data_IF_116921358609
#
_entry.id   IF_116921358609
#
_cell.length_a   1.000
_cell.length_b   1.000
_cell.length_c   1.000
_cell.angle_alpha   90.00
_cell.angle_beta   90.00
_cell.angle_gamma   90.00
#
_symmetry.space_group_name_H-M   'P 1'
#
loop_
_entity.id
_entity.type
_entity.pdbx_description
1 polymer ?
#
# COMPACT_ATOMS: atom_id res chain seq x y z
N UNK A 1 32.65 18.00 -2.08
CA UNK A 1 32.97 19.25 -2.41
C UNK A 1 33.84 19.63 -1.18
N UNK A 2 33.42 20.18 0.16
CA UNK A 2 33.47 21.24 1.34
C UNK A 2 34.36 19.94 2.03
N UNK A 3 33.68 18.53 2.50
CA UNK A 3 34.22 17.48 3.20
C UNK A 3 35.41 16.83 2.58
N UNK A 4 36.01 17.20 1.53
CA UNK A 4 36.72 16.50 0.91
C UNK A 4 38.09 17.67 0.72
N UNK A 5 37.85 18.94 0.26
CA UNK A 5 38.99 20.00 0.85
C UNK A 5 39.35 20.06 2.56
N UNK A 6 38.45 20.02 3.27
CA UNK A 6 38.84 19.44 4.66
C UNK A 6 39.82 18.45 5.23
N UNK A 7 40.01 17.60 3.74
CA UNK A 7 41.08 16.33 4.20
C UNK A 7 42.11 16.66 3.59
N UNK A 8 42.35 18.36 2.93
CA UNK A 8 43.96 17.93 1.86
C UNK A 8 44.91 18.63 3.04
N UNK A 9 44.56 19.32 4.07
CA UNK A 9 45.51 20.07 5.16
C UNK A 9 45.18 21.31 4.96
N UNK A 10 45.50 21.87 3.13
CA UNK A 10 45.47 23.54 3.25
C UNK A 10 44.65 24.00 4.54
N UNK A 11 44.92 25.71 4.56
CA UNK A 11 44.10 26.17 5.17
C UNK A 11 42.91 26.71 4.68
N UNK A 12 41.34 25.76 5.14
CA UNK A 12 40.51 26.02 4.40
C UNK A 12 39.41 26.81 5.82
N UNK A 13 39.65 28.66 4.94
CA UNK A 13 38.46 29.40 4.96
C UNK A 13 37.17 29.05 4.59
N UNK A 14 36.51 29.20 5.32
CA UNK A 14 34.61 28.73 4.80
C UNK A 14 34.16 30.18 4.17
N UNK A 15 33.40 30.10 3.03
CA UNK A 15 32.51 31.26 2.32
C UNK A 15 32.64 32.08 3.27
N UNK A 16 32.70 33.55 2.84
CA UNK A 16 32.06 34.51 3.89
C UNK A 16 30.31 34.70 3.27
N UNK A 17 29.99 35.89 4.02
CA UNK A 17 28.57 36.36 3.84
C UNK A 17 28.40 37.04 2.03
N UNK A 18 29.36 37.44 1.53
CA UNK A 18 29.70 37.80 0.05
C UNK A 18 29.88 36.39 -0.60
N UNK A 19 30.30 36.00 -0.49
CA UNK A 19 30.62 34.68 -1.51
C UNK A 19 29.09 33.58 -1.38
N UNK A 20 28.82 33.80 -0.44
CA UNK A 20 27.55 32.78 -1.08
C UNK A 20 26.55 33.47 -1.11
N UNK A 21 26.34 34.94 -1.12
CA UNK A 21 25.67 35.90 -1.75
C UNK A 21 25.70 35.56 -3.43
N UNK A 22 27.17 35.44 -3.93
CA UNK A 22 27.32 35.14 -5.24
C UNK A 22 27.09 33.31 -5.80
N UNK A 23 27.46 32.72 -4.45
CA UNK A 23 26.94 31.22 -4.97
C UNK A 23 25.51 31.15 -4.89
N UNK A 24 24.65 31.85 -4.52
CA UNK A 24 23.37 31.68 -4.49
C UNK A 24 22.81 32.55 -5.70
N UNK A 25 23.49 33.79 -6.06
CA UNK A 25 22.60 34.21 -7.60
C UNK A 25 23.15 33.01 -9.13
N UNK A 26 24.50 32.52 -8.63
CA UNK A 26 24.68 31.79 -9.79
C UNK A 26 24.06 30.28 -9.26
N UNK A 27 23.44 30.10 -8.65
CA UNK A 27 22.46 28.75 -8.71
C UNK A 27 21.42 28.56 -8.92
N UNK A 28 20.84 30.07 -8.99
CA UNK A 28 19.33 30.50 -9.51
C UNK A 28 19.59 30.96 -10.79
N UNK A 29 20.37 31.18 -11.78
CA UNK A 29 21.37 31.51 -12.83
C UNK A 29 21.38 30.21 -12.97
N UNK A 30 21.67 28.58 -12.85
CA UNK A 30 22.09 27.86 -13.39
C UNK A 30 20.61 26.95 -13.00
N UNK A 31 19.87 27.03 -12.04
CA UNK A 31 18.52 25.97 -11.81
C UNK A 31 17.54 27.50 -11.77
N UNK A 32 17.00 27.67 -12.46
CA UNK A 32 15.60 29.03 -12.64
C UNK A 32 14.74 28.36 -11.50
N UNK A 33 13.72 27.22 -11.29
CA UNK A 33 13.43 26.68 -10.37
C UNK A 33 13.58 26.88 -8.66
N UNK A 34 14.73 27.08 -8.80
CA UNK A 34 15.40 27.95 -7.01
C UNK A 34 15.02 28.96 -6.98
N UNK A 35 14.24 29.91 -7.77
CA UNK A 35 13.83 31.34 -7.74
C UNK A 35 12.29 31.59 -6.94
N UNK A 36 12.50 32.17 -5.58
CA UNK A 36 11.47 32.52 -4.83
C UNK A 36 10.77 33.69 -5.47
N UNK A 37 9.65 33.47 -5.87
CA UNK A 37 8.89 34.10 -6.99
C UNK A 37 7.78 34.52 -6.22
N UNK A 38 7.58 34.55 -5.08
CA UNK A 38 6.91 35.54 -3.67
C UNK A 38 7.40 36.43 -3.05
N UNK A 39 8.82 36.83 -3.69
CA UNK A 39 9.92 38.05 -3.42
C UNK A 39 9.92 39.05 -4.60
N UNK A 40 9.81 40.60 -4.10
CA UNK A 40 10.55 41.31 -5.47
C UNK A 40 11.99 41.22 -5.78
N UNK A 41 12.06 41.71 -7.14
CA UNK A 41 13.02 40.60 -8.41
C UNK A 41 14.80 41.46 -7.31
N UNK A 42 14.74 41.84 -6.49
CA UNK A 42 16.23 42.75 -6.12
C UNK A 42 16.71 41.51 -4.84
N UNK A 43 15.81 40.92 -4.27
CA UNK A 43 15.78 39.61 -2.88
C UNK A 43 15.70 38.57 -3.80
N UNK A 44 15.46 37.30 -5.24
CA UNK A 44 15.51 36.14 -5.02
C UNK A 44 16.26 35.47 -4.73
N UNK A 45 17.19 35.64 -4.45
CA UNK A 45 18.44 34.87 -4.27
C UNK A 45 19.17 34.53 -2.82
N UNK A 46 18.01 35.50 -1.61
CA UNK A 46 17.71 35.51 -0.33
C UNK A 46 17.52 34.10 0.24
N UNK A 47 16.50 33.16 -0.29
CA UNK A 47 16.18 32.13 0.37
C UNK A 47 16.89 31.02 0.18
N UNK A 48 18.01 31.21 -1.03
CA UNK A 48 19.10 29.92 -1.43
C UNK A 48 19.97 30.41 -0.47
N UNK A 49 20.59 31.74 -0.05
CA UNK A 49 21.25 32.09 0.73
C UNK A 49 21.25 31.86 2.40
N UNK A 50 20.19 31.64 2.80
CA UNK A 50 19.96 31.62 3.80
C UNK A 50 19.82 29.93 4.24
N UNK A 51 19.66 28.93 3.02
CA UNK A 51 19.90 27.54 3.15
C UNK A 51 21.52 27.49 2.77
N UNK A 52 22.08 28.32 2.13
CA UNK A 52 23.61 27.78 2.30
C UNK A 52 24.44 28.24 3.65
N UNK A 53 23.77 29.46 3.93
CA UNK A 53 24.14 29.88 5.54
C UNK A 53 24.10 28.84 6.23
N UNK A 54 22.94 28.01 6.63
CA UNK A 54 22.97 27.45 7.58
C UNK A 54 23.37 25.74 7.23
N UNK A 55 23.76 25.75 6.08
CA UNK A 55 24.60 24.10 5.66
C UNK A 55 26.09 24.38 6.04
N UNK A 56 26.70 25.87 5.83
CA UNK A 56 27.73 26.25 6.55
C UNK A 56 27.70 26.25 8.29
N UNK A 57 26.67 26.55 8.68
CA UNK A 57 26.81 27.14 10.10
C UNK A 57 26.80 25.47 10.58
N UNK A 58 26.31 24.34 10.58
CA UNK A 58 25.81 23.11 11.08
C UNK A 58 27.02 22.62 10.30
N UNK A 59 28.27 22.73 9.83
CA UNK A 59 29.18 22.25 8.95
C UNK A 59 30.79 22.80 10.00
N UNK A 60 30.43 24.06 10.84
CA UNK A 60 30.92 25.18 11.47
C UNK A 60 31.49 24.59 13.08
N UNK A 61 30.62 23.90 13.55
CA UNK A 61 30.67 23.52 15.22
C UNK A 61 31.93 22.95 15.29
N UNK A 62 32.59 23.03 16.02
CA UNK A 62 33.60 22.39 16.98
C UNK A 62 33.26 21.11 17.46
N UNK A 63 33.69 19.65 17.70
CA UNK A 63 33.86 18.62 17.99
C UNK A 63 33.31 19.12 19.31
N UNK A 64 32.01 18.33 19.77
CA UNK A 64 31.96 18.19 20.96
C UNK A 64 32.90 17.56 21.71
N UNK A 65 33.22 17.95 22.85
CA UNK A 65 33.85 16.71 23.89
C UNK A 65 32.59 15.65 24.45
N UNK A 66 32.61 14.56 24.49
CA UNK A 66 31.86 13.86 25.10
C UNK A 66 32.28 14.22 26.64
N UNK A 67 30.95 14.21 27.48
CA UNK A 67 30.48 15.00 28.91
C UNK A 67 29.23 14.09 29.73
N UNK A 68 29.28 14.42 30.63
CA UNK A 68 28.29 13.48 31.75
C UNK A 68 27.21 13.85 31.45
N UNK A 69 26.31 12.54 31.56
CA UNK A 69 24.84 12.89 31.29
C UNK A 69 24.24 13.45 32.61
N UNK A 70 23.24 14.49 32.62
CA UNK A 70 22.33 14.96 33.77
C UNK A 70 21.36 13.88 33.79
N UNK A 71 20.72 14.04 35.61
CA UNK A 71 19.70 13.14 35.58
C UNK A 71 17.90 13.80 35.80
N UNK A 72 17.61 13.19 35.57
CA UNK A 72 15.78 13.31 35.19
C UNK A 72 15.06 14.30 36.36
N UNK A 73 14.39 15.32 36.07
CA UNK A 73 12.69 15.37 36.58
C UNK A 73 11.96 15.87 35.46
N UNK A 74 10.89 16.01 35.56
CA UNK A 74 9.87 16.81 35.36
C UNK A 74 9.11 17.36 36.22
N UNK A 75 7.42 18.23 35.99
CA UNK A 75 7.47 19.19 35.02
C UNK A 75 6.91 20.25 35.06
N UNK A 76 6.06 21.32 34.18
CA UNK A 76 5.34 22.63 34.30
C UNK A 76 5.47 23.40 33.17
N UNK A 77 4.11 24.39 32.97
CA UNK A 77 3.10 24.09 32.84
C UNK A 77 2.63 24.96 31.84
N UNK A 78 1.13 24.99 31.24
CA UNK A 78 0.43 26.12 30.36
C UNK A 78 0.97 27.26 29.54
N UNK A 79 0.76 27.78 28.59
CA UNK A 79 -0.92 27.88 28.20
C UNK A 79 -1.29 27.84 26.82
N UNK A 80 -2.98 28.72 26.68
CA UNK A 80 -3.19 28.78 25.17
C UNK A 80 -2.89 29.69 24.26
N UNK A 81 -2.87 29.94 23.11
CA UNK A 81 -3.84 30.89 22.18
C UNK A 81 -3.94 30.26 21.24
N UNK A 82 -4.62 30.48 20.08
CA UNK A 82 -5.64 30.23 19.02
C UNK A 82 -6.03 31.15 17.85
N UNK A 83 -5.74 30.88 16.77
CA UNK A 83 -7.37 31.54 16.09
C UNK A 83 -7.22 30.95 14.67
N UNK A 84 -8.51 30.54 13.87
CA UNK A 84 -8.88 30.23 12.78
C UNK A 84 -8.63 30.97 11.58
N UNK A 85 -8.33 30.11 10.54
CA UNK A 85 -9.48 29.88 9.26
C UNK A 85 -9.66 31.53 8.39
N UNK A 86 -9.52 31.36 7.12
CA UNK A 86 -10.78 30.64 6.35
C UNK A 86 -10.50 30.51 4.82
N UNK A 87 -10.66 29.67 3.33
CA UNK A 87 -11.31 29.22 2.39
C UNK A 87 -10.41 30.23 1.35
N UNK A 88 -10.78 30.42 -0.08
CA UNK A 88 -11.50 29.58 -0.61
C UNK A 88 -10.74 29.93 -2.29
N UNK A 89 -10.53 29.05 -3.66
CA UNK A 89 -11.20 27.76 -3.87
C UNK A 89 -10.84 27.83 -5.65
N UNK A 90 -11.53 26.48 -6.11
CA UNK A 90 -11.46 26.71 -7.42
C UNK A 90 -9.76 26.28 -8.47
N UNK A 91 -10.10 25.76 -9.83
CA UNK A 91 -10.65 24.54 -10.45
C UNK A 91 -9.57 24.43 -11.64
N UNK A 92 -9.46 23.36 -12.18
CA UNK A 92 -9.63 22.70 -13.64
C UNK A 92 -9.23 21.58 -13.93
N UNK A 93 -9.33 21.00 -15.07
CA UNK A 93 -9.18 19.41 -15.64
C UNK A 93 -8.30 18.93 -15.91
N UNK A 94 -8.07 17.54 -16.04
CA UNK A 94 -7.55 17.04 -17.11
C UNK A 94 -7.66 15.27 -16.74
N UNK A 95 -8.01 14.91 -17.65
CA UNK A 95 -8.99 13.27 -18.30
C UNK A 95 -8.00 12.05 -18.31
N UNK A 96 -7.80 11.40 -17.53
CA UNK A 96 -6.75 9.57 -17.60
C UNK A 96 -7.76 8.58 -16.64
N UNK A 97 -8.68 8.24 -17.19
CA UNK A 97 -9.40 6.78 -16.98
C UNK A 97 -8.64 5.17 -16.10
N UNK A 98 -8.05 5.60 -14.82
CA UNK A 98 -7.75 4.32 -14.36
C UNK A 98 -8.42 3.81 -12.96
N UNK A 99 -8.55 2.25 -12.96
CA UNK A 99 -9.31 2.03 -11.36
C UNK A 99 -8.90 1.85 -10.50
N UNK A 100 -8.53 3.23 -9.31
CA UNK A 100 -7.83 3.85 -8.54
C UNK A 100 -8.34 3.37 -7.05
N UNK A 101 -7.80 2.55 -6.36
CA UNK A 101 -8.28 2.32 -4.78
C UNK A 101 -8.40 3.48 -4.00
N UNK A 102 -9.19 4.39 -4.34
CA UNK A 102 -9.18 5.69 -3.93
C UNK A 102 -10.11 5.83 -2.43
N UNK A 103 -9.32 5.97 -1.76
CA UNK A 103 -10.16 5.89 0.08
C UNK A 103 -11.24 7.00 -0.34
N UNK A 104 -12.29 6.77 0.26
CA UNK A 104 -13.48 7.45 0.24
C UNK A 104 -12.92 8.78 1.35
N UNK A 105 -13.36 9.62 1.43
CA UNK A 105 -13.75 10.70 2.50
C UNK A 105 -14.72 10.03 3.41
N UNK A 106 -14.06 10.44 4.85
CA UNK A 106 -15.23 9.99 6.49
C UNK A 106 -16.19 11.02 6.28
N UNK A 107 -17.35 9.99 6.18
CA UNK A 107 -18.84 10.49 6.34
C UNK A 107 -19.16 11.02 7.50
N UNK A 108 -19.89 12.77 7.01
CA UNK A 108 -20.47 13.32 8.24
C UNK A 108 -21.79 12.88 8.96
N UNK A 109 -22.22 12.40 9.82
CA UNK A 109 -23.16 12.09 10.52
C UNK A 109 -23.41 13.13 11.36
N UNK A 110 -24.58 14.13 11.59
CA UNK A 110 -24.76 14.46 12.25
C UNK A 110 -25.76 13.40 13.32
N UNK A 111 -25.78 13.39 14.51
CA UNK A 111 -25.52 15.03 15.75
C UNK A 111 -25.21 14.17 17.13
N UNK A 112 -25.06 15.12 18.31
CA UNK A 112 -24.17 14.73 19.20
C UNK A 112 -24.97 14.14 20.37
N UNK A 113 -23.81 13.58 20.96
CA UNK A 113 -24.13 13.67 22.46
C UNK A 113 -22.28 13.09 22.95
N UNK A 114 -21.86 13.41 24.29
CA UNK A 114 -20.98 12.97 24.32
C UNK A 114 -19.80 12.04 25.81
N UNK A 115 -19.38 11.25 24.91
CA UNK A 115 -18.37 10.61 26.13
C UNK A 115 -17.04 10.24 25.09
N UNK A 116 -15.84 10.35 26.04
CA UNK A 116 -14.58 10.49 25.88
C UNK A 116 -13.45 9.58 25.47
N UNK A 117 -13.27 9.13 24.53
CA UNK A 117 -11.82 8.03 24.08
C UNK A 117 -11.15 8.52 23.13
N UNK A 118 -10.16 8.20 23.15
CA UNK A 118 -8.44 8.06 22.43
C UNK A 118 -8.80 8.56 21.24
N UNK A 119 -8.35 10.00 21.51
CA UNK A 119 -7.55 10.49 19.55
C UNK A 119 -6.20 10.17 19.61
N UNK A 120 -5.84 9.62 18.61
CA UNK A 120 -4.98 8.96 18.42
C UNK A 120 -3.50 10.10 18.21
N UNK A 121 -2.77 10.29 18.93
CA UNK A 121 -1.45 10.96 18.88
C UNK A 121 -1.15 10.71 17.11
N UNK A 122 -0.95 11.42 16.46
CA UNK A 122 -0.59 11.52 14.77
C UNK A 122 0.86 11.37 15.06
N UNK A 123 1.77 10.44 14.97
CA UNK A 123 3.27 10.47 15.07
C UNK A 123 3.98 11.01 14.03
N UNK A 124 4.95 12.23 14.72
CA UNK A 124 5.12 12.99 13.48
C UNK A 124 5.96 12.24 12.46
N UNK A 125 6.44 12.65 11.08
CA UNK A 125 7.26 12.26 9.90
C UNK A 125 8.14 11.82 10.87
N UNK A 126 9.12 12.40 11.79
CA UNK A 126 10.15 12.14 12.15
C UNK A 126 10.36 11.20 13.01
N UNK A 127 8.99 10.42 13.96
CA UNK A 127 8.93 9.68 14.29
C UNK A 127 8.60 8.08 13.85
N UNK A 128 7.93 8.23 12.53
CA UNK A 128 7.71 7.14 12.01
C UNK A 128 8.77 6.73 11.27
N UNK A 129 9.60 7.77 10.70
CA UNK A 129 11.09 7.51 9.73
C UNK A 129 12.43 7.11 10.77
N UNK A 130 11.99 6.77 12.19
CA UNK A 130 12.59 6.23 13.22
C UNK A 130 11.90 4.46 13.15
N UNK A 131 11.13 4.54 13.09
CA UNK A 131 10.00 3.18 13.66
C UNK A 131 10.58 1.96 11.45
N UNK A 132 10.45 2.77 10.99
CA UNK A 132 10.83 2.12 9.77
C UNK A 132 12.56 1.74 9.86
N UNK A 133 13.27 2.61 10.29
CA UNK A 133 14.67 2.19 10.30
C UNK A 133 14.96 1.14 11.34
N UNK A 134 13.85 1.23 12.81
CA UNK A 134 13.89 0.14 13.52
C UNK A 134 13.75 -1.28 12.92
N UNK A 135 13.01 -0.96 11.68
CA UNK A 135 12.52 -2.45 11.21
C UNK A 135 13.25 -2.64 10.43
N UNK A 136 13.83 -1.66 9.52
CA UNK A 136 15.22 -2.03 8.54
C UNK A 136 16.35 -2.74 9.13
N UNK A 137 16.28 -2.49 10.39
CA UNK A 137 17.78 -2.88 11.22
C UNK A 137 17.14 -4.61 11.80
N UNK A 138 16.19 -4.50 11.72
CA UNK A 138 16.27 -5.51 12.20
C UNK A 138 15.59 -7.02 11.13
N UNK A 139 15.49 -6.75 10.28
CA UNK A 139 15.29 -7.34 9.08
C UNK A 139 17.06 -7.61 7.95
N UNK A 140 17.48 -6.73 8.88
CA UNK A 140 19.24 -6.94 8.45
C UNK A 140 19.71 -7.68 9.80
N UNK A 141 19.44 -7.55 10.72
CA UNK A 141 20.38 -8.34 11.64
C UNK A 141 19.34 -9.41 12.38
N UNK A 142 17.98 -9.78 12.70
CA UNK A 142 17.33 -11.08 12.62
C UNK A 142 17.10 -12.25 11.66
N UNK A 143 17.51 -13.54 11.12
CA UNK A 143 16.99 -14.03 9.89
C UNK A 143 15.64 -14.06 10.24
N UNK A 144 15.26 -14.52 11.05
CA UNK A 144 13.40 -14.34 12.15
C UNK A 144 13.03 -13.37 12.66
N UNK A 145 12.81 -12.10 12.37
CA UNK A 145 11.96 -11.16 13.20
C UNK A 145 10.89 -11.56 14.33
N UNK A 146 10.75 -10.60 15.63
CA UNK A 146 9.43 -11.44 16.19
C UNK A 146 8.65 -10.56 15.59
N UNK A 147 7.36 -11.35 15.22
CA UNK A 147 5.82 -11.18 14.79
C UNK A 147 5.71 -9.76 15.25
N UNK A 148 5.42 -9.84 16.75
CA UNK A 148 4.74 -8.93 17.58
C UNK A 148 5.63 -7.46 17.10
N UNK A 149 6.85 -7.36 17.14
CA UNK A 149 7.80 -6.44 17.54
C UNK A 149 7.72 -5.66 15.85
N UNK A 150 7.24 -6.58 14.78
CA UNK A 150 7.11 -6.14 13.61
C UNK A 150 5.71 -5.73 13.44
N UNK A 151 4.75 -6.37 14.06
CA UNK A 151 3.30 -5.93 13.60
C UNK A 151 3.30 -4.20 14.08
N UNK A 152 3.95 -4.18 15.21
CA UNK A 152 3.71 -2.53 16.20
C UNK A 152 4.19 -1.97 15.63
N UNK A 153 5.76 -2.37 15.22
CA UNK A 153 6.23 -1.29 14.02
C UNK A 153 5.34 -1.12 12.45
N UNK A 154 4.88 -1.97 12.12
CA UNK A 154 4.04 -1.54 11.30
C UNK A 154 2.86 -0.48 11.05
N UNK A 155 2.35 -0.57 12.42
CA UNK A 155 1.56 0.50 13.11
C UNK A 155 1.65 1.25 13.02
N UNK A 156 2.97 1.88 13.90
CA UNK A 156 3.47 3.26 14.08
C UNK A 156 3.98 4.07 13.10
N UNK A 157 3.89 3.19 12.04
CA UNK A 157 4.66 3.85 11.01
C UNK A 157 4.04 3.97 9.56
N UNK A 158 2.61 3.80 9.57
CA UNK A 158 1.73 3.19 8.71
C UNK A 158 1.37 4.22 7.89
N UNK A 159 1.13 5.41 8.15
CA UNK A 159 1.14 6.85 7.45
C UNK A 159 2.63 7.00 6.33
N UNK A 160 3.64 7.37 6.78
CA UNK A 160 4.37 6.97 6.20
C UNK A 160 4.83 6.24 4.90
N UNK A 161 4.54 4.73 5.32
CA UNK A 161 4.33 3.63 4.53
C UNK A 161 3.54 3.87 3.05
N UNK A 162 2.34 4.07 3.54
CA UNK A 162 1.41 4.69 3.17
C UNK A 162 1.25 5.47 2.21
N UNK A 163 2.12 6.85 2.37
CA UNK A 163 2.36 8.03 1.42
C UNK A 163 3.95 7.77 0.68
N UNK A 164 4.24 6.38 0.69
CA UNK A 164 5.52 6.16 -0.46
C UNK A 164 4.75 5.00 -1.22
N UNK A 165 4.01 3.88 -0.69
CA UNK A 165 3.48 3.13 -1.49
C UNK A 165 2.33 4.10 -2.29
N UNK A 166 1.82 4.46 -2.35
CA UNK A 166 0.41 5.76 -2.84
C UNK A 166 1.08 6.64 -3.50
N UNK A 167 2.29 6.73 -3.67
CA UNK A 167 3.22 7.82 -4.76
C UNK A 167 3.23 7.55 -5.93
N UNK A 168 2.96 8.23 -6.96
CA UNK A 168 3.42 8.16 -8.57
C UNK A 168 4.26 8.06 -8.90
N UNK A 169 5.31 8.37 -7.84
CA UNK A 169 6.89 8.41 -8.53
C UNK A 169 7.51 6.97 -8.80
N UNK A 170 6.71 5.73 -8.27
CA UNK A 170 6.32 4.42 -8.80
C UNK A 170 5.16 4.09 -9.23
N UNK A 171 5.69 3.42 -10.80
CA UNK A 171 5.21 2.84 -11.76
C UNK A 171 4.43 1.79 -11.45
N UNK A 172 2.93 1.46 -11.39
CA UNK A 172 2.32 -0.07 -10.54
C UNK A 172 2.95 -1.22 -11.03
N UNK A 173 3.66 -1.57 -12.29
CA UNK A 173 4.63 -2.74 -12.50
C UNK A 173 5.51 -2.97 -11.28
N UNK A 174 6.38 -1.81 -11.08
CA UNK A 174 7.53 -1.85 -10.44
C UNK A 174 6.95 -2.13 -9.00
N UNK A 175 5.67 -2.10 -8.43
CA UNK A 175 5.32 -1.24 -6.91
C UNK A 175 5.74 -3.11 -6.10
N UNK A 176 5.39 -3.63 -6.69
CA UNK A 176 5.55 -5.38 -5.60
C UNK A 176 7.30 -5.31 -5.50
N UNK A 177 8.16 -5.22 -6.37
CA UNK A 177 9.23 -5.01 -6.28
C UNK A 177 9.74 -4.84 -5.37
N UNK A 178 9.71 -2.86 -5.25
CA UNK A 178 10.24 -1.87 -4.85
C UNK A 178 9.62 -2.01 -3.39
N UNK A 179 8.19 -2.94 -3.19
CA UNK A 179 8.05 -2.54 -1.78
C UNK A 179 8.67 -3.90 -0.62
N UNK A 180 8.25 -4.89 -1.78
CA UNK A 180 8.85 -6.38 -0.63
C UNK A 180 10.46 -5.94 -0.20
N UNK A 181 10.75 -4.94 -1.20
CA UNK A 181 12.67 -4.75 -1.17
C UNK A 181 12.69 -3.83 0.17
N UNK A 182 11.70 -2.54 0.43
CA UNK A 182 11.75 -2.01 1.57
C UNK A 182 10.78 -2.65 2.86
N UNK A 183 10.22 -3.43 2.38
CA UNK A 183 9.57 -4.15 3.73
C UNK A 183 9.05 -5.96 3.52
N UNK A 184 10.20 -6.17 3.68
CA UNK A 184 10.70 -8.16 3.60
C UNK A 184 9.66 -9.00 4.18
N UNK A 185 8.85 -8.28 5.13
CA UNK A 185 7.60 -8.92 6.14
C UNK A 185 6.53 -8.99 5.20
N UNK A 186 6.23 -8.45 3.80
CA UNK A 186 5.17 -8.83 3.26
C UNK A 186 5.32 -10.16 2.22
N UNK A 187 6.53 -10.84 2.59
CA UNK A 187 7.03 -12.31 2.09
C UNK A 187 6.27 -13.13 3.49
N UNK A 188 5.37 -12.21 4.45
CA UNK A 188 5.35 -13.36 5.23
C UNK A 188 3.64 -13.39 5.85
N UNK A 189 2.60 -14.14 5.49
CA UNK A 189 1.36 -14.41 5.42
C UNK A 189 0.54 -13.38 6.54
N UNK A 190 1.20 -13.65 7.76
CA UNK A 190 0.37 -12.65 8.94
C UNK A 190 0.58 -11.11 8.79
N UNK A 191 1.82 -10.70 8.00
CA UNK A 191 1.94 -9.11 7.94
C UNK A 191 1.39 -9.01 6.46
N UNK A 192 0.85 -9.51 5.81
CA UNK A 192 0.06 -9.48 4.73
C UNK A 192 -1.40 -9.45 4.92
N UNK A 193 -1.66 -10.41 5.34
CA UNK A 193 -3.22 -9.86 6.06
C UNK A 193 -3.35 -8.96 7.51
N UNK A 194 -2.26 -8.95 8.29
CA UNK A 194 -2.50 -7.54 8.72
C UNK A 194 -2.55 -6.44 8.35
N UNK A 195 -2.08 -6.02 7.23
CA UNK A 195 -1.52 -5.00 6.14
C UNK A 195 -3.39 -4.87 5.34
N UNK A 196 -3.78 -5.57 4.46
CA UNK A 196 -5.09 -5.60 4.69
C UNK A 196 -6.67 -5.27 5.59
N UNK A 197 -5.52 -5.59 7.20
CA UNK A 197 -6.76 -4.95 8.23
C UNK A 197 -6.34 -3.96 8.33
N UNK A 198 -4.91 -3.24 8.47
CA UNK A 198 -4.64 -1.96 8.65
C UNK A 198 -5.11 -0.79 7.59
N UNK A 199 -5.13 -1.16 6.16
CA UNK A 199 -5.58 -0.46 5.58
C UNK A 199 -7.08 -0.02 5.44
N UNK A 200 -8.06 -1.05 6.01
CA UNK A 200 -9.20 -1.26 5.98
C UNK A 200 -10.11 -0.59 7.33
N UNK A 201 -9.58 -1.39 8.30
CA UNK A 201 -9.72 -1.28 9.56
C UNK A 201 -8.95 -1.45 10.84
N UNK A 202 -7.99 -0.26 10.93
CA UNK A 202 -6.81 -0.51 11.70
C UNK A 202 -7.33 -0.91 13.06
N UNK A 203 -8.53 -0.37 13.55
CA UNK A 203 -8.91 -0.44 14.64
C UNK A 203 -9.70 -1.64 15.21
N UNK A 204 -10.06 -2.27 14.45
CA UNK A 204 -10.46 -3.85 14.59
C UNK A 204 -9.90 -4.98 15.07
N UNK A 205 -9.39 -5.37 15.89
CA UNK A 205 -8.53 -7.00 16.43
C UNK A 205 -9.13 -7.83 15.61
N UNK A 206 -10.38 -8.02 15.52
CA UNK A 206 -11.49 -9.16 14.89
C UNK A 206 -11.37 -9.37 13.67
N UNK A 207 -10.75 -8.34 13.13
CA UNK A 207 -11.01 -8.08 11.20
C UNK A 207 -10.98 -9.62 10.85
N UNK A 208 -9.69 -9.74 11.03
CA UNK A 208 -9.29 -11.26 10.15
C UNK A 208 -10.56 -11.93 10.25
N UNK A 209 -10.62 -12.64 11.73
CA UNK A 209 -11.92 -13.46 12.33
C UNK A 209 -12.81 -13.50 11.66
N UNK A 210 -13.39 -12.47 11.86
CA UNK A 210 -14.99 -11.89 10.78
C UNK A 210 -14.55 -12.00 9.44
N UNK A 211 -13.42 -11.99 8.62
CA UNK A 211 -12.94 -11.90 7.44
C UNK A 211 -12.90 -13.21 6.93
N UNK A 212 -12.42 -14.35 7.69
CA UNK A 212 -12.73 -15.50 7.70
C UNK A 212 -14.28 -16.06 7.50
N UNK A 213 -14.47 -15.66 8.70
CA UNK A 213 -16.10 -16.00 8.65
C UNK A 213 -17.16 -15.33 7.70
N UNK A 214 -17.05 -14.30 6.99
CA UNK A 214 -17.57 -13.57 6.09
C UNK A 214 -17.27 -14.31 4.66
N UNK A 215 -16.01 -14.34 4.10
CA UNK A 215 -15.31 -15.21 2.83
C UNK A 215 -15.80 -16.89 3.25
N UNK A 216 -16.13 -17.64 3.94
CA UNK A 216 -16.98 -18.77 4.23
C UNK A 216 -18.07 -18.79 3.96
N UNK A 217 -19.11 -17.67 4.42
CA UNK A 217 -20.88 -17.90 4.37
C UNK A 217 -20.55 -17.31 2.75
N UNK A 218 -19.63 -16.52 2.13
CA UNK A 218 -19.80 -16.00 0.54
C UNK A 218 -19.13 -17.16 -0.20
N UNK A 219 -18.92 -18.16 0.18
CA UNK A 219 -18.11 -19.15 -0.35
C UNK A 219 -19.27 -20.38 -0.58
N UNK A 220 -20.47 -20.33 0.78
CA UNK A 220 -21.23 -21.40 0.55
C UNK A 220 -22.42 -20.98 -0.23
N UNK A 221 -22.74 -19.33 -0.26
CA UNK A 221 -23.70 -18.84 -1.21
C UNK A 221 -23.18 -18.91 -2.56
N UNK A 222 -22.17 -18.89 -3.04
CA UNK A 222 -21.47 -18.87 -4.04
C UNK A 222 -20.99 -20.11 -4.93
N UNK A 223 -20.55 -21.19 -3.79
CA UNK A 223 -21.14 -22.90 -4.74
C UNK A 223 -22.32 -23.06 -4.82
N UNK A 224 -23.89 -22.65 -4.28
CA UNK A 224 -24.93 -22.75 -4.64
C UNK A 224 -25.57 -21.72 -5.96
N UNK A 225 -24.66 -20.52 -6.30
CA UNK A 225 -25.37 -19.72 -6.81
C UNK A 225 -24.21 -20.29 -8.48
N UNK A 226 -23.35 -20.96 -8.41
CA UNK A 226 -22.09 -21.53 -9.20
C UNK A 226 -23.32 -22.63 -9.77
N UNK A 227 -24.05 -23.24 -9.22
CA UNK A 227 -24.73 -24.74 -9.52
C UNK A 227 -26.07 -24.42 -10.33
N UNK A 228 -26.79 -23.36 -9.84
CA UNK A 228 -28.09 -22.61 -10.03
C UNK A 228 -27.71 -21.68 -11.60
N UNK A 229 -26.45 -21.34 -11.62
CA UNK A 229 -25.56 -20.88 -12.95
C UNK A 229 -25.44 -21.80 -14.05
N UNK A 230 -25.64 -22.82 -13.57
CA UNK A 230 -24.83 -24.13 -14.33
C UNK A 230 -23.41 -24.27 -14.57
N UNK A 231 -22.70 -23.34 -13.89
CA UNK A 231 -20.86 -23.12 -13.76
C UNK A 231 -19.99 -24.21 -13.15
N UNK A 232 -21.06 -24.24 -11.47
CA UNK A 232 -20.08 -25.70 -11.00
C UNK A 232 -21.34 -27.23 -10.65
N UNK A 233 -20.34 -28.24 -10.63
CA UNK A 233 -21.60 -29.33 -9.89
C UNK A 233 -21.63 -28.80 -8.77
N UNK A 234 -22.63 -29.59 -8.24
CA UNK A 234 -22.87 -29.82 -7.11
C UNK A 234 -21.20 -30.25 -5.98
N UNK A 235 -21.30 -29.93 -4.82
CA UNK A 235 -19.86 -30.22 -3.77
C UNK A 235 -19.94 -31.83 -3.73
N UNK A 236 -18.28 -31.45 -3.71
CA UNK A 236 -17.53 -32.93 -3.77
C UNK A 236 -17.01 -33.43 -2.38
N UNK A 237 -16.72 -34.84 -2.13
CA UNK A 237 -15.79 -34.81 -0.70
C UNK A 237 -14.46 -34.09 -0.93
N UNK A 238 -13.83 -34.29 -1.66
CA UNK A 238 -12.25 -33.23 -2.20
C UNK A 238 -12.81 -31.69 -2.24
N UNK A 239 -12.39 -31.29 -0.58
CA UNK A 239 -12.43 -29.66 -0.31
C UNK A 239 -11.37 -29.10 -1.13
N UNK A 240 -10.58 -29.74 -1.83
CA UNK A 240 -8.85 -28.96 -2.21
C UNK A 240 -9.41 -28.88 -3.88
N UNK A 241 -9.78 -29.95 -4.82
CA UNK A 241 -11.06 -29.89 -5.63
C UNK A 241 -12.11 -29.23 -5.73
N UNK A 242 -12.74 -29.34 -5.10
CA UNK A 242 -13.83 -28.10 -4.80
C UNK A 242 -13.51 -26.71 -4.54
N UNK A 243 -13.00 -26.29 -3.88
CA UNK A 243 -12.44 -25.06 -3.97
C UNK A 243 -11.72 -24.51 -5.18
N UNK A 244 -10.86 -25.28 -5.54
CA UNK A 244 -10.38 -25.16 -6.99
C UNK A 244 -11.13 -25.02 -8.30
N UNK A 245 -12.05 -25.51 -8.57
CA UNK A 245 -13.60 -25.49 -9.28
C UNK A 245 -14.41 -24.32 -8.88
N UNK A 246 -14.31 -24.04 -7.91
CA UNK A 246 -15.32 -22.80 -7.34
C UNK A 246 -14.26 -21.37 -7.64
N UNK A 247 -13.24 -21.29 -7.59
CA UNK A 247 -12.38 -20.14 -7.78
C UNK A 247 -12.59 -20.31 -9.37
N UNK A 248 -12.80 -21.28 -10.05
CA UNK A 248 -12.32 -21.15 -11.61
C UNK A 248 -13.27 -20.97 -11.94
N UNK A 249 -14.72 -21.16 -11.34
CA UNK A 249 -15.53 -20.87 -11.68
C UNK A 249 -16.07 -19.11 -11.36
N UNK A 250 -15.86 -18.75 -10.03
CA UNK A 250 -15.90 -17.31 -9.66
C UNK A 250 -16.02 -16.13 -11.06
N UNK A 251 -14.76 -16.26 -12.35
CA UNK A 251 -14.98 -14.88 -12.94
C UNK A 251 -16.29 -15.37 -14.10
N UNK A 252 -16.93 -16.14 -13.80
CA UNK A 252 -18.41 -16.55 -15.17
C UNK A 252 -19.28 -16.56 -13.97
N UNK A 253 -19.41 -16.54 -12.43
CA UNK A 253 -20.44 -16.35 -12.12
C UNK A 253 -20.85 -14.98 -12.13
N UNK A 254 -19.49 -13.61 -12.06
CA UNK A 254 -19.47 -12.04 -11.74
C UNK A 254 -18.79 -11.86 -13.39
N UNK A 255 -19.39 -12.24 -14.36
CA UNK A 255 -18.64 -11.98 -15.42
C UNK A 255 -18.54 -9.86 -15.66
N UNK A 256 -17.07 -9.87 -16.18
CA UNK A 256 -16.53 -8.66 -16.46
C UNK A 256 -17.11 -8.24 -17.99
N UNK A 257 -16.74 -6.87 -18.48
CA UNK A 257 -17.24 -6.66 -19.63
C UNK A 257 -16.26 -6.78 -20.74
N UNK A 258 -14.51 -7.17 -20.67
CA UNK A 258 -13.51 -7.03 -21.24
C UNK A 258 -12.65 -8.30 -21.12
N UNK A 259 -12.88 -9.11 -22.43
CA UNK A 259 -12.19 -10.28 -22.22
C UNK A 259 -10.71 -10.12 -21.84
N UNK A 260 -10.43 -11.85 -21.80
CA UNK A 260 -8.98 -12.00 -21.09
C UNK A 260 -7.89 -11.51 -22.03
N UNK A 261 -7.05 -11.20 -22.23
CA UNK A 261 -5.73 -10.97 -23.07
C UNK A 261 -5.53 -12.56 -23.49
N UNK A 262 -5.39 -12.27 -25.24
CA UNK A 262 -5.35 -13.52 -26.06
C UNK A 262 -4.44 -14.71 -25.83
N UNK A 263 -3.79 -14.54 -24.80
CA UNK A 263 -2.57 -15.65 -24.21
C UNK A 263 -3.42 -16.39 -22.83
N UNK A 264 -4.26 -15.91 -21.95
CA UNK A 264 -5.06 -16.59 -21.48
C UNK A 264 -6.00 -17.25 -21.98
N UNK A 265 -6.31 -18.41 -21.88
CA UNK A 265 -8.04 -19.15 -22.55
C UNK A 265 -8.95 -18.83 -21.54
N UNK A 266 -8.81 -18.69 -20.32
CA UNK A 266 -9.90 -18.44 -19.44
C UNK A 266 -9.85 -17.27 -18.75
N UNK A 267 -10.91 -16.58 -18.48
CA UNK A 267 -10.72 -15.09 -17.22
C UNK A 267 -10.02 -16.04 -15.89
N UNK A 268 -10.06 -17.04 -15.51
CA UNK A 268 -9.84 -17.72 -14.39
C UNK A 268 -8.30 -17.53 -14.03
N UNK A 269 -7.76 -17.69 -15.17
CA UNK A 269 -6.21 -17.57 -15.41
C UNK A 269 -5.48 -16.25 -15.15
N UNK A 270 -5.94 -15.42 -14.89
CA UNK A 270 -6.22 -14.33 -14.27
C UNK A 270 -6.09 -14.24 -12.80
N UNK A 271 -6.75 -15.13 -11.93
CA UNK A 271 -6.84 -15.17 -10.45
C UNK A 271 -5.92 -16.41 -9.91
N UNK A 272 -6.05 -17.71 -10.95
CA UNK A 272 -5.13 -18.96 -10.49
C UNK A 272 -4.68 -19.98 -11.34
N UNK A 273 -3.83 -20.53 -11.49
CA UNK A 273 -3.42 -22.05 -12.50
C UNK A 273 -3.11 -22.73 -11.72
N UNK A 274 -3.19 -23.59 -12.14
CA UNK A 274 -2.77 -24.87 -12.13
C UNK A 274 -1.92 -25.67 -12.22
N UNK A 275 -0.08 -26.18 -12.39
CA UNK A 275 1.05 -26.25 -13.18
C UNK A 275 0.56 -27.47 -13.44
N UNK A 276 0.79 -27.70 -15.13
CA UNK A 276 0.85 -29.14 -15.77
C UNK A 276 2.19 -29.68 -15.16
N UNK A 277 2.32 -30.96 -15.50
CA UNK A 277 3.27 -32.18 -14.75
C UNK A 277 4.64 -31.61 -15.04
N UNK A 278 5.12 -30.88 -16.43
CA UNK A 278 6.10 -30.72 -16.63
C UNK A 278 6.25 -29.12 -16.65
N UNK A 279 5.55 -28.26 -15.61
CA UNK A 279 5.33 -26.80 -16.26
C UNK A 279 6.55 -26.48 -14.61
N UNK A 280 7.30 -25.54 -15.18
CA UNK A 280 7.83 -24.54 -14.31
C UNK A 280 7.31 -23.19 -14.12
N UNK A 281 6.86 -23.06 -12.64
CA UNK A 281 6.12 -21.83 -12.30
C UNK A 281 6.65 -20.63 -12.58
N UNK A 282 8.14 -20.79 -12.94
CA UNK A 282 9.48 -19.75 -13.00
C UNK A 282 8.74 -19.19 -14.80
N UNK A 283 8.76 -19.98 -15.50
CA UNK A 283 8.23 -20.06 -16.70
C UNK A 283 7.48 -20.13 -17.31
N UNK A 284 6.24 -20.29 -16.51
CA UNK A 284 4.81 -19.96 -16.50
C UNK A 284 4.80 -18.52 -15.94
N UNK A 285 5.09 -17.75 -14.84
CA UNK A 285 5.42 -15.98 -14.80
C UNK A 285 5.92 -15.52 -15.75
N UNK A 286 7.34 -16.03 -16.07
CA UNK A 286 7.80 -15.29 -17.52
C UNK A 286 7.29 -14.68 -18.60
N UNK A 287 6.06 -16.03 -19.27
CA UNK A 287 5.19 -16.26 -20.38
C UNK A 287 4.23 -15.71 -20.11
N UNK A 288 3.56 -15.21 -18.93
CA UNK A 288 2.39 -14.43 -18.78
C UNK A 288 1.89 -13.59 -18.81
N UNK A 289 0.84 -12.98 -19.46
CA UNK A 289 0.51 -12.20 -19.89
C UNK A 289 -0.11 -10.66 -19.06
N UNK A 290 -0.24 -10.90 -17.84
CA UNK A 290 -0.52 -10.75 -16.58
C UNK A 290 0.36 -10.12 -15.45
N UNK A 291 0.55 -8.81 -15.32
CA UNK A 291 1.33 -8.67 -13.96
C UNK A 291 0.70 -8.91 -12.42
N UNK A 292 -0.98 -8.95 -12.62
CA UNK A 292 -1.65 -8.77 -11.59
C UNK A 292 -1.11 -10.24 -10.36
N UNK A 293 -1.77 -9.92 -9.31
CA UNK A 293 -1.50 -11.20 -8.39
C UNK A 293 -2.03 -12.64 -9.15
N UNK A 294 -1.78 -13.42 -8.85
CA UNK A 294 -1.71 -15.09 -9.17
C UNK A 294 -1.58 -15.64 -8.19
N UNK A 295 -2.47 -16.70 -8.26
CA UNK A 295 -2.23 -18.58 -6.86
C UNK A 295 -1.64 -19.76 -7.95
N UNK A 296 -0.47 -19.82 -8.16
CA UNK A 296 0.02 -21.42 -9.08
C UNK A 296 -0.20 -21.89 -7.91
N UNK A 297 -0.82 -23.06 -8.35
CA UNK A 297 -1.03 -24.66 -7.88
C UNK A 297 0.05 -25.53 -8.39
N UNK A 298 0.38 -25.45 -7.02
CA UNK A 298 1.69 -26.90 -7.37
C UNK A 298 1.25 -28.57 -7.06
N UNK A 299 1.68 -29.44 -6.98
CA UNK A 299 1.89 -30.78 -6.59
C UNK A 299 0.52 -30.65 -5.07
N UNK A 300 1.58 -30.34 -3.95
CA UNK A 300 1.56 -30.06 -2.61
C UNK A 300 1.41 -28.72 -2.35
N UNK A 301 1.67 -27.78 -2.60
CA UNK A 301 1.68 -26.18 -1.92
C UNK A 301 0.93 -25.38 -3.08
N UNK A 302 1.04 -24.16 -2.57
CA UNK A 302 0.34 -23.05 -3.62
C UNK A 302 1.10 -22.02 -2.97
N UNK A 303 1.57 -21.07 -4.29
CA UNK A 303 2.77 -19.83 -4.52
C UNK A 303 1.94 -18.77 -5.15
N UNK A 304 2.04 -17.99 -4.26
CA UNK A 304 1.04 -16.60 -4.38
C UNK A 304 2.05 -15.75 -5.14
N UNK A 305 1.88 -15.32 -6.37
CA UNK A 305 2.95 -14.13 -7.48
C UNK A 305 2.12 -13.42 -7.57
N UNK A 306 3.14 -11.90 -7.84
CA UNK A 306 2.65 -10.44 -8.83
C UNK A 306 3.58 -10.57 -9.84
N UNK A 307 2.84 -9.94 -11.21
CA UNK A 307 4.38 -10.22 -12.25
C UNK A 307 5.21 -11.88 -11.62
N UNK A 308 6.48 -11.37 -12.03
CA UNK A 308 7.24 -12.59 -12.08
C UNK A 308 7.95 -12.66 -10.57
N UNK A 309 7.76 -12.26 -9.91
CA UNK A 309 7.93 -12.23 -8.13
C UNK A 309 7.12 -13.32 -7.55
N UNK A 310 7.21 -14.13 -6.98
CA UNK A 310 6.77 -15.04 -5.84
C UNK A 310 6.74 -14.20 -4.37
N UNK A 311 5.53 -14.16 -4.21
CA UNK A 311 5.38 -13.30 -2.41
C UNK A 311 5.08 -14.10 -1.61
N UNK A 312 4.26 -15.13 -1.13
CA UNK A 312 4.05 -15.88 -0.45
C UNK A 312 4.00 -17.71 -0.80
N UNK A 313 4.65 -18.91 0.31
CA UNK A 313 4.29 -19.98 -0.21
C UNK A 313 3.54 -20.36 0.99
N UNK A 314 2.04 -21.42 0.70
CA UNK A 314 1.14 -21.50 1.90
C UNK A 314 0.67 -23.15 1.28
N UNK A 315 0.43 -23.64 2.32
CA UNK A 315 -0.27 -25.13 1.82
C UNK A 315 -1.88 -25.10 0.97
N UNK A 316 -1.23 -26.50 0.39
CA UNK A 316 -2.46 -26.67 -0.90
C UNK A 316 -4.35 -26.88 -0.08
N UNK A 317 -4.16 -27.07 0.98
CA UNK A 317 -5.33 -27.15 2.16
C UNK A 317 -5.43 -25.62 2.02
N UNK A 318 -4.95 -24.74 2.10
CA UNK A 318 -5.29 -23.19 2.40
C UNK A 318 -6.16 -22.69 1.00
N UNK A 319 -6.04 -23.43 0.04
CA UNK A 319 -6.29 -22.89 -1.20
C UNK A 319 -7.48 -21.92 -0.98
N UNK A 320 -8.34 -22.92 -0.17
CA UNK A 320 -10.04 -22.25 0.03
C UNK A 320 -9.72 -20.86 0.44
N UNK A 321 -9.15 -20.44 1.59
CA UNK A 321 -8.63 -19.14 1.59
C UNK A 321 -8.22 -17.70 0.65
N UNK A 322 -7.37 -18.50 -0.30
CA UNK A 322 -6.48 -17.77 -0.88
C UNK A 322 -6.73 -16.80 -2.06
N UNK A 323 -7.80 -16.27 -1.84
CA UNK A 323 -9.06 -15.73 -2.74
C UNK A 323 -8.42 -14.18 -1.87
N UNK A 324 -8.24 -14.35 -0.92
CA UNK A 324 -8.55 -13.32 0.57
C UNK A 324 -7.29 -12.65 0.63
N UNK A 325 -6.47 -13.70 0.13
CA UNK A 325 -4.73 -13.64 -0.09
C UNK A 325 -4.52 -12.86 -1.58
N UNK A 326 -5.07 -12.75 -2.63
CA UNK A 326 -4.91 -12.12 -3.42
C UNK A 326 -5.51 -10.82 -3.09
N UNK A 327 -6.56 -10.71 -2.57
CA UNK A 327 -7.20 -9.27 -2.10
C UNK A 327 -5.77 -8.53 -1.41
N UNK A 328 -5.44 -9.00 0.06
CA UNK A 328 -4.29 -8.50 0.82
C UNK A 328 -3.03 -7.89 -0.51
N UNK A 329 -2.58 -8.76 -1.27
CA UNK A 329 -1.70 -8.10 -1.93
C UNK A 329 -2.46 -7.34 -2.64
N UNK A 330 -3.38 -6.45 -3.26
CA UNK A 330 -4.19 -5.62 -3.86
C UNK A 330 -3.87 -4.22 -2.93
N UNK A 331 -4.38 -4.77 -1.93
CA UNK A 331 -4.22 -3.58 -0.59
C UNK A 331 -3.33 -2.85 -0.80
N UNK A 332 -1.94 -4.00 -0.22
CA UNK A 332 -0.96 -4.04 0.13
C UNK A 332 0.02 -3.34 -0.79
N UNK A 333 -0.16 -3.82 -2.02
CA UNK A 333 1.04 -3.02 -3.60
C UNK A 333 0.00 -1.99 -3.66
N UNK A 334 -1.36 -1.66 -3.65
CA UNK A 334 -1.81 -0.83 -4.30
C UNK A 334 -1.48 -0.68 -5.88
N UNK A 335 -2.24 -2.46 -6.20
CA UNK A 335 -2.44 -2.49 -7.57
C UNK A 335 -3.91 -2.45 -8.18
N UNK A 336 -3.68 -2.16 -9.62
CA UNK A 336 -5.16 -2.06 -10.25
C UNK A 336 -5.64 -3.10 -10.72
N UNK A 337 -7.03 -3.83 -10.45
CA UNK A 337 -7.80 -4.59 -10.98
C UNK A 337 -7.83 -5.42 -12.26
N UNK A 338 -7.37 -6.36 -12.24
CA UNK A 338 -7.10 -6.74 -14.06
C UNK A 338 -8.54 -6.58 -14.85
N UNK A 339 -8.79 -5.70 -16.02
CA UNK A 339 -9.95 -5.60 -16.41
C UNK A 339 -11.22 -6.85 -16.84
N UNK A 340 -10.33 -8.08 -17.03
CA UNK A 340 -10.82 -9.15 -17.11
C UNK A 340 -11.75 -9.76 -16.10
N UNK A 341 -11.29 -9.91 -14.46
CA UNK A 341 -11.85 -10.22 -13.29
C UNK A 341 -12.46 -8.97 -12.50
N UNK A 342 -12.16 -7.43 -12.71
CA UNK A 342 -12.22 -6.85 -12.30
C UNK A 342 -14.01 -6.57 -11.43
N UNK A 343 -15.06 -6.74 -11.82
CA UNK A 343 -16.26 -7.26 -11.59
C UNK A 343 -16.09 -8.46 -10.43
N UNK A 344 -15.32 -9.21 -10.66
CA UNK A 344 -15.32 -10.05 -9.32
C UNK A 344 -14.70 -9.56 -8.18
N UNK A 345 -13.77 -9.16 -8.24
CA UNK A 345 -12.80 -8.58 -7.76
C UNK A 345 -13.26 -6.73 -6.40
N UNK A 346 -14.53 -6.24 -7.51
CA UNK A 346 -15.53 -5.74 -7.10
C UNK A 346 -16.35 -6.18 -6.10
N UNK A 347 -16.87 -7.49 -6.40
CA UNK A 347 -17.60 -8.19 -5.62
C UNK A 347 -17.13 -8.48 -4.07
N UNK A 348 -15.91 -8.95 -4.56
CA UNK A 348 -15.53 -9.98 -2.73
C UNK A 348 -14.97 -8.36 -2.45
N UNK A 349 -14.39 -7.16 -2.51
CA UNK A 349 -14.65 -5.98 -2.13
C UNK A 349 -15.60 -5.35 -1.44
N UNK A 350 -16.95 -5.48 -2.04
CA UNK A 350 -18.16 -5.08 -0.77
C UNK A 350 -18.71 -5.73 -0.40
N UNK A 351 -19.07 -7.32 -0.57
CA UNK A 351 -19.45 -8.50 -0.02
C UNK A 351 -18.69 -9.22 1.32
N UNK A 352 -17.60 -8.96 0.73
CA UNK A 352 -16.46 -9.79 1.58
C UNK A 352 -15.53 -8.89 2.44
N UNK A 353 -14.89 -8.19 2.25
CA UNK A 353 -14.23 -7.20 2.42
C UNK A 353 -14.56 -5.76 3.45
N UNK A 354 -16.04 -5.48 2.82
CA UNK A 354 -17.41 -4.25 3.59
C UNK A 354 -16.79 -3.63 3.24
N UNK A 355 -15.54 -3.07 2.06
CA UNK A 355 -14.95 -2.06 1.48
C UNK A 355 -16.01 -1.23 1.00
N UNK A 356 -15.79 0.43 0.50
CA UNK A 356 -16.74 1.06 -0.69
C UNK A 356 -15.79 0.81 -1.55
N UNK A 357 -16.94 0.89 -2.47
CA UNK A 357 -16.23 1.24 -4.26
C UNK A 357 -16.64 2.32 -5.23
N UNK A 358 -15.83 2.86 -5.70
CA UNK A 358 -15.46 4.54 -5.80
C UNK A 358 -16.67 4.57 -7.43
N UNK A 359 -17.53 5.29 -7.12
CA UNK A 359 -18.25 5.42 -8.37
C UNK A 359 -17.51 5.27 -9.65
N UNK A 360 -16.68 5.48 -10.07
CA UNK A 360 -16.27 4.79 -11.28
C UNK A 360 -15.64 3.42 -11.86
N UNK A 361 -15.94 2.83 -10.72
CA UNK A 361 -15.86 1.00 -10.65
C UNK A 361 -16.61 0.48 -10.34
N UNK A 362 -18.35 1.54 -9.65
CA UNK A 362 -19.54 1.51 -9.72
C UNK A 362 -19.65 1.13 -11.60
N UNK A 363 -19.43 0.40 -12.45
CA UNK A 363 -19.90 -0.18 -13.58
C UNK A 363 -21.28 -0.52 -13.74
N UNK A 364 -21.67 -1.00 -14.96
CA UNK A 364 -22.92 -1.47 -15.12
C UNK A 364 -22.82 -2.99 -15.15
N UNK A 365 -21.53 -3.56 -15.52
CA UNK A 365 -21.39 -4.90 -15.13
C UNK A 365 -21.41 -5.38 -13.52
N UNK A 366 -20.76 -4.12 -12.77
CA UNK A 366 -21.05 -4.46 -11.06
C UNK A 366 -22.43 -4.50 -10.97
N UNK A 367 -23.03 -3.22 -11.20
CA UNK A 367 -24.63 -2.98 -10.51
C UNK A 367 -25.35 -4.44 -10.93
N UNK A 368 -24.98 -4.73 -12.77
CA UNK A 368 -26.18 -5.87 -13.01
C UNK A 368 -25.25 -7.19 -11.94
N UNK A 369 -23.94 -7.31 -11.57
CA UNK A 369 -24.32 -8.41 -10.93
C UNK A 369 -24.47 -8.73 -9.68
N UNK A 370 -24.13 -7.43 -9.11
CA UNK A 370 -24.86 -7.17 -6.98
C UNK A 370 -26.49 -7.16 -7.32
N UNK A 371 -27.26 -6.83 -7.98
CA UNK A 371 -28.17 -7.20 -8.30
C UNK A 371 -29.26 -8.86 -8.39
N UNK A 372 -28.16 -9.07 -9.41
CA UNK A 372 -28.51 -10.75 -9.73
C UNK A 372 -27.81 -11.37 -8.62
N UNK A 373 -26.85 -11.20 -7.78
CA UNK A 373 -26.43 -11.96 -6.46
C UNK A 373 -27.45 -11.41 -5.71
N UNK A 374 -27.98 -10.07 -4.94
CA UNK A 374 -29.05 -9.62 -4.02
C UNK A 374 -30.22 -10.57 -4.31
N UNK A 375 -30.55 -10.90 -5.30
CA UNK A 375 -31.84 -11.62 -5.60
C UNK A 375 -31.40 -12.68 -5.42
N UNK A 376 -30.31 -13.44 -5.58
CA UNK A 376 -30.25 -15.02 -5.71
C UNK A 376 -29.96 -15.48 -3.87
N UNK A 377 -29.81 -14.04 -3.33
CA UNK A 377 -29.04 -14.69 -1.82
C UNK A 377 -30.73 -14.48 -0.95
N UNK A 378 -31.43 -13.77 -1.84
CA UNK A 378 -33.03 -13.27 -0.82
C UNK A 378 -34.21 -14.24 -1.32
N UNK A 379 -33.54 -15.19 -2.15
CA UNK A 379 -34.59 -16.31 -2.31
C UNK A 379 -34.62 -17.50 -2.00
#
# INVERSE_FOLDING_TARGET
MLSIKRAAGDDFNYPCSRELTVMAKRLIEYYPMLRDRSQTSRAEWETVKKQLLKRVQNVTTPKKKQGSTPSRKRPRSLSFQSSHETSTDETDESTASTLILERSPPSRCSTPEAEQLCASETESPQTQARHYKTLQAMYKTKARPNKMDVAQLLDLEIQARRAFIDSDVTKEQDRPSKILKAYPCFGELDHLMDELRRVLNQGNSHFLTELKTRWGTFCERAQFYGVFKKLMRPPQLDKVKHSIAMMKALPEMFPSPMAPPKKLRHASEALLHVLESAEDPNTFLQTRPLSSPVVIICETNCILAIGTMPVLIFPKEDIHESVMYLMACYYTFHLTYPKCIATLLSVVQTEVLLDAIHDRDMTTSYKKAMADWKKFISD
#
